data_IF_341411732518
#
_entry.id   IF_341411732518
#
_cell.length_a   1.000
_cell.length_b   1.000
_cell.length_c   1.000
_cell.angle_alpha   90.00
_cell.angle_beta   90.00
_cell.angle_gamma   90.00
#
_symmetry.space_group_name_H-M   'P 1'
#
loop_
_entity.id
_entity.type
_entity.pdbx_description
1 polymer ?
#
# COMPACT_ATOMS: atom_id res chain seq x y z
N UNK A 1 13.57 27.13 21.42
CA UNK A 1 13.92 26.71 20.04
C UNK A 1 13.95 25.33 21.27
N UNK A 2 12.86 24.04 20.81
CA UNK A 2 12.65 22.81 21.18
C UNK A 2 13.95 21.46 20.39
N UNK A 3 14.24 21.22 22.22
CA UNK A 3 16.00 20.33 21.62
C UNK A 3 14.80 18.99 21.14
N UNK A 4 14.05 18.63 20.16
CA UNK A 4 13.70 17.12 19.68
C UNK A 4 15.25 16.80 19.51
N UNK A 5 15.18 15.66 19.83
CA UNK A 5 16.57 14.78 19.66
C UNK A 5 16.30 14.24 18.38
N UNK A 6 17.85 14.63 17.59
CA UNK A 6 18.18 13.76 15.99
C UNK A 6 17.90 12.52 16.21
N UNK A 7 16.82 12.00 15.70
CA UNK A 7 16.48 10.90 15.55
C UNK A 7 17.29 10.21 13.82
N UNK A 8 18.00 9.63 13.96
CA UNK A 8 18.93 9.55 12.63
C UNK A 8 17.83 8.55 11.57
N UNK A 9 17.19 9.11 10.25
CA UNK A 9 16.12 8.54 9.32
C UNK A 9 17.32 7.48 8.93
N UNK A 10 16.59 6.27 8.15
CA UNK A 10 17.82 5.44 7.59
C UNK A 10 17.24 5.53 6.48
N UNK A 11 18.43 4.97 5.15
CA UNK A 11 17.74 5.03 4.06
C UNK A 11 16.92 3.67 3.40
N UNK A 12 16.19 3.81 2.89
CA UNK A 12 15.48 2.29 2.38
C UNK A 12 16.59 1.81 1.66
N UNK A 13 16.55 0.26 1.56
CA UNK A 13 18.08 -0.07 0.73
C UNK A 13 17.31 -0.53 -0.72
N UNK A 14 18.50 -0.38 -1.50
CA UNK A 14 17.69 -1.05 -2.84
C UNK A 14 16.65 0.01 -3.79
N UNK A 15 17.17 1.56 -3.61
CA UNK A 15 16.63 2.50 -4.42
C UNK A 15 17.48 3.92 -4.56
N UNK A 16 17.44 4.44 -6.20
CA UNK A 16 18.23 5.10 -6.42
C UNK A 16 18.16 6.43 -5.37
N UNK A 17 17.16 7.34 -5.14
CA UNK A 17 16.69 7.99 -4.01
C UNK A 17 16.43 7.79 -2.69
N UNK A 18 16.49 8.92 -1.95
CA UNK A 18 16.19 8.76 0.32
C UNK A 18 15.04 8.61 -0.20
N UNK A 19 14.48 7.43 0.34
CA UNK A 19 13.50 7.57 1.31
C UNK A 19 13.51 6.91 2.47
N UNK A 20 12.78 6.89 3.73
CA UNK A 20 13.17 6.34 5.02
C UNK A 20 12.52 4.75 4.54
N UNK A 21 13.44 4.41 5.25
CA UNK A 21 13.64 2.53 5.39
C UNK A 21 12.53 2.35 6.31
N UNK A 22 11.66 1.58 5.89
CA UNK A 22 10.05 0.78 6.51
C UNK A 22 10.42 -0.14 7.46
N UNK A 23 10.95 0.13 8.84
CA UNK A 23 11.42 -0.76 9.36
C UNK A 23 10.26 -0.78 10.87
N UNK A 24 9.08 -1.23 11.06
CA UNK A 24 9.18 -2.81 10.30
C UNK A 24 8.02 -2.57 9.50
N UNK A 25 8.48 -3.33 8.17
CA UNK A 25 7.38 -3.36 6.57
C UNK A 25 5.94 -2.45 6.86
N UNK A 26 5.69 -1.66 5.50
CA UNK A 26 4.36 -1.04 5.67
C UNK A 26 3.41 -1.82 5.88
N UNK A 27 2.31 -1.68 6.48
CA UNK A 27 0.66 -1.96 6.70
C UNK A 27 1.21 -3.23 8.23
N UNK A 28 2.34 -3.56 8.77
CA UNK A 28 2.43 -4.36 9.70
C UNK A 28 1.76 -3.87 11.33
N UNK A 29 0.77 -4.37 11.96
CA UNK A 29 0.33 -4.07 12.82
C UNK A 29 1.10 -3.39 14.16
N UNK A 30 0.72 -2.42 14.80
CA UNK A 30 1.68 -1.95 15.55
C UNK A 30 1.56 -3.20 17.11
N UNK A 31 2.74 -3.33 17.51
CA UNK A 31 2.77 -3.76 18.87
C UNK A 31 3.52 -3.35 20.21
N UNK A 32 3.02 -3.18 21.35
CA UNK A 32 1.62 -3.14 21.90
C UNK A 32 0.78 -2.50 21.46
N UNK A 33 -0.51 -3.33 21.21
CA UNK A 33 -1.92 -2.52 20.79
C UNK A 33 -2.05 -1.62 21.80
N UNK A 34 -2.42 -0.34 21.84
CA UNK A 34 -3.10 0.72 22.17
C UNK A 34 -4.43 0.20 23.47
N UNK A 35 -4.92 -0.89 23.17
CA UNK A 35 -6.08 -1.37 23.46
C UNK A 35 -5.68 -2.43 24.29
N UNK A 36 -4.63 -2.49 24.61
CA UNK A 36 -4.62 -4.02 25.23
C UNK A 36 -4.62 -5.18 25.03
N UNK A 37 -5.80 -5.49 23.84
CA UNK A 37 -6.03 -6.47 23.06
C UNK A 37 -4.85 -7.24 22.32
N UNK A 38 -4.93 -8.53 22.15
CA UNK A 38 -3.78 -8.92 21.20
C UNK A 38 -4.12 -8.53 19.46
N UNK A 39 -3.21 -8.79 18.31
CA UNK A 39 -3.49 -8.22 16.91
C UNK A 39 -4.71 -9.05 16.57
N UNK A 40 -5.65 -8.37 16.23
CA UNK A 40 -7.14 -9.05 15.53
C UNK A 40 -6.40 -9.86 14.11
N UNK A 41 -7.09 -10.63 13.62
CA UNK A 41 -6.35 -11.84 12.41
C UNK A 41 -6.46 -11.06 11.44
N UNK A 42 -7.13 -9.65 11.07
CA UNK A 42 -7.15 -8.72 9.73
C UNK A 42 -5.75 -8.02 9.87
N UNK A 43 -5.03 -8.06 10.70
CA UNK A 43 -3.84 -7.20 10.38
C UNK A 43 -2.61 -8.31 10.97
N UNK A 44 -2.71 -9.47 10.95
CA UNK A 44 -1.87 -10.32 11.03
C UNK A 44 -1.19 -11.08 9.76
N UNK A 45 -0.26 -11.10 9.26
CA UNK A 45 0.55 -11.46 8.02
C UNK A 45 0.00 -12.37 7.06
N UNK A 46 -0.62 -12.88 6.27
CA UNK A 46 -1.11 -14.05 5.60
C UNK A 46 0.21 -14.20 4.05
N UNK A 47 0.59 -15.66 4.12
CA UNK A 47 1.39 -16.36 3.08
C UNK A 47 0.38 -16.66 2.02
N UNK A 48 0.48 -16.54 0.49
CA UNK A 48 -0.24 -17.16 -0.52
C UNK A 48 0.85 -17.38 -1.74
N UNK A 49 0.76 -18.58 -1.85
CA UNK A 49 2.07 -18.98 -3.00
C UNK A 49 3.44 -18.15 -2.70
N UNK A 50 3.62 -18.51 -1.86
CA UNK A 50 5.14 -17.94 -1.26
C UNK A 50 5.03 -16.19 -0.80
N UNK A 51 4.30 -15.36 -1.51
CA UNK A 51 4.24 -14.25 -1.14
C UNK A 51 3.40 -14.41 0.25
N UNK A 52 4.29 -13.20 1.00
CA UNK A 52 3.78 -12.63 2.23
C UNK A 52 3.21 -11.06 2.40
N UNK A 53 2.13 -11.42 2.60
CA UNK A 53 1.51 -9.96 2.73
C UNK A 53 1.37 -9.61 4.33
N UNK A 54 1.58 -8.31 4.85
CA UNK A 54 1.39 -7.72 6.11
C UNK A 54 0.61 -7.77 6.82
N UNK A 55 -0.66 -7.80 5.82
CA UNK A 55 -2.08 -7.58 6.81
C UNK A 55 -3.19 -8.42 5.79
N UNK A 56 -4.21 -8.38 6.24
CA UNK A 56 -5.25 -8.67 5.33
C UNK A 56 -6.37 -7.66 4.65
N UNK A 57 -5.83 -6.31 4.94
CA UNK A 57 -6.77 -5.90 3.66
C UNK A 57 -6.08 -5.99 2.20
N UNK A 58 -7.56 -5.92 1.61
CA UNK A 58 -7.24 -6.09 0.27
C UNK A 58 -8.21 -4.72 -0.57
N UNK A 59 -7.53 -4.06 -1.53
CA UNK A 59 -8.75 -3.08 -2.09
C UNK A 59 -8.77 -3.85 -3.15
N UNK A 60 -9.64 -4.11 -3.87
CA UNK A 60 -10.77 -4.98 -4.63
C UNK A 60 -10.70 -4.24 -6.01
N UNK A 61 -10.52 -4.55 -7.22
CA UNK A 61 -10.57 -3.96 -8.48
C UNK A 61 -11.71 -3.10 -8.70
N UNK A 62 -11.74 -1.79 -8.96
CA UNK A 62 -12.54 -0.82 -8.48
C UNK A 62 -12.06 0.07 -10.08
N UNK A 63 -13.93 -0.23 -10.91
CA UNK A 63 -13.86 0.86 -12.17
C UNK A 63 -13.93 2.77 -11.51
N UNK A 64 -12.74 3.26 -12.21
CA UNK A 64 -12.65 4.41 -12.13
C UNK A 64 -13.45 5.38 -12.36
N UNK A 65 -13.62 5.19 -13.93
CA UNK A 65 -14.21 5.69 -15.33
C UNK A 65 -13.88 7.20 -15.34
N UNK A 66 -12.49 7.15 -15.23
CA UNK A 66 -11.96 8.60 -14.89
C UNK A 66 -11.13 9.10 -16.84
N UNK A 67 -11.30 8.01 -17.42
CA UNK A 67 -10.95 8.11 -18.46
C UNK A 67 -12.18 6.84 -19.68
N UNK A 68 -11.90 6.65 -20.60
CA UNK A 68 -12.49 5.73 -21.40
C UNK A 68 -11.30 4.85 -21.91
N UNK A 69 -10.40 4.80 -21.80
CA UNK A 69 -9.49 4.03 -22.34
C UNK A 69 -7.52 4.22 -21.68
N UNK A 70 -7.21 5.04 -20.99
CA UNK A 70 -6.15 5.08 -20.91
C UNK A 70 -5.67 5.30 -19.14
N UNK A 71 -4.72 5.14 -18.03
CA UNK A 71 -4.56 5.74 -17.48
C UNK A 71 -4.22 6.91 -17.19
N UNK A 72 -4.76 7.59 -16.72
CA UNK A 72 -5.32 9.73 -16.52
C UNK A 72 -4.41 9.72 -15.17
N UNK A 73 -3.53 11.01 -14.78
CA UNK A 73 -3.23 11.58 -13.67
C UNK A 73 -4.23 11.06 -12.02
N UNK A 74 -4.86 11.47 -12.50
CA UNK A 74 -6.19 11.01 -11.46
C UNK A 74 -6.16 9.19 -10.46
N UNK A 75 -5.41 8.49 -11.68
CA UNK A 75 -5.05 6.67 -10.72
C UNK A 75 -4.10 7.07 -9.95
N UNK A 76 -3.19 7.83 -10.83
CA UNK A 76 -1.53 7.80 -10.23
C UNK A 76 -2.33 8.38 -8.10
N UNK A 77 -2.65 9.92 -8.29
CA UNK A 77 -3.01 9.99 -7.04
C UNK A 77 -4.34 9.33 -6.06
N UNK A 78 -5.20 8.46 -7.14
CA UNK A 78 -6.16 7.66 -6.56
C UNK A 78 -5.39 6.45 -5.73
N UNK A 79 -4.45 5.88 -6.75
CA UNK A 79 -4.09 4.84 -5.80
C UNK A 79 -2.81 4.78 -5.32
N UNK A 80 -2.18 6.05 -5.11
CA UNK A 80 -1.13 6.41 -4.39
C UNK A 80 -1.74 6.89 -3.10
N UNK A 81 -3.09 7.45 -2.66
CA UNK A 81 -3.92 7.84 -1.60
C UNK A 81 -4.06 6.72 -0.93
N UNK A 82 -4.17 5.37 -1.53
CA UNK A 82 -4.58 4.62 -0.90
C UNK A 82 -3.39 3.24 -0.48
N UNK A 83 -2.27 3.49 -1.42
CA UNK A 83 -1.18 2.89 -1.12
C UNK A 83 -0.59 3.59 0.67
N UNK A 84 -0.84 4.79 0.58
CA UNK A 84 -0.26 5.21 1.52
C UNK A 84 -1.22 4.76 2.71
N UNK A 85 -1.91 3.95 2.81
CA UNK A 85 -2.95 3.41 4.26
C UNK A 85 -2.30 1.51 4.63
N UNK A 86 -1.65 1.54 3.16
CA UNK A 86 -0.49 0.45 3.44
C UNK A 86 -1.74 -0.90 3.47
N UNK A 87 -2.60 -1.10 2.64
CA UNK A 87 -3.05 -2.60 2.24
C UNK A 87 -2.12 -3.60 2.46
N UNK A 88 -1.95 -5.12 2.47
CA UNK A 88 -1.38 -5.93 1.93
C UNK A 88 -1.39 -6.40 0.33
N UNK A 89 -2.73 -5.82 0.23
CA UNK A 89 -2.89 -6.15 -1.34
C UNK A 89 -3.79 -5.10 -2.13
N UNK A 90 -3.45 -4.72 -3.37
CA UNK A 90 -3.82 -3.60 -4.25
C UNK A 90 -4.55 -4.31 -5.55
N UNK A 91 -6.07 -4.48 -5.91
CA UNK A 91 -5.88 -4.91 -7.19
C UNK A 91 -6.24 -3.49 -8.17
N UNK A 92 -5.07 -3.21 -9.36
CA UNK A 92 -5.82 -1.99 -10.02
C UNK A 92 -7.23 -2.32 -10.75
N UNK A 93 -7.83 -1.39 -11.03
CA UNK A 93 -9.25 -1.46 -11.89
C UNK A 93 -9.06 -2.98 -13.11
N UNK A 94 -10.17 -2.85 -13.92
CA UNK A 94 -10.09 -3.86 -14.95
C UNK A 94 -9.22 -3.23 -16.07
N UNK A 95 -8.26 -3.86 -16.57
CA UNK A 95 -7.48 -3.68 -17.77
C UNK A 95 -8.03 -4.16 -19.14
N UNK A 96 -8.54 -3.85 -19.74
CA UNK A 96 -8.57 -4.63 -21.27
C UNK A 96 -7.24 -5.46 -21.79
N UNK A 97 -6.98 -6.87 -22.08
CA UNK A 97 -6.40 -7.20 -22.77
C UNK A 97 -5.83 -7.45 -24.27
N UNK A 98 -7.33 -6.59 -24.75
CA UNK A 98 -6.49 -6.04 -26.17
C UNK A 98 -6.82 -4.51 -26.07
N UNK A 99 -6.51 -3.89 -27.73
CA UNK A 99 -6.41 -2.30 -27.76
C UNK A 99 -8.10 -1.87 -27.84
N UNK A 100 -8.64 -3.41 -28.28
CA UNK A 100 -10.48 -2.92 -29.24
C UNK A 100 -11.53 -2.48 -27.77
N UNK A 101 -11.14 -3.02 -26.69
CA UNK A 101 -12.05 -2.87 -25.53
C UNK A 101 -11.98 -1.53 -24.97
N UNK A 102 -13.30 -0.37 -25.17
CA UNK A 102 -13.04 0.43 -24.57
C UNK A 102 -13.71 -0.19 -22.75
N UNK A 103 -12.94 0.96 -22.01
CA UNK A 103 -13.77 0.79 -20.20
C UNK A 103 -14.79 0.99 -20.15
N UNK A 104 -16.02 0.79 -20.92
CA UNK A 104 -17.01 1.47 -20.78
C UNK A 104 -17.57 0.03 -21.33
#
# INVERSE_FOLDING_TARGET
MANWPNVPTKPAEGVSYFTPAQTPPAGTARNPQTSGKPIPKLFRPLTVRGLTFQNRLGLAPICQYSDDSHMVPWHLTHYGGIAQREPGLMIIEVTAVVPAQPCR
#
